data_IF_119583410424
#
_entry.id   IF_119583410424
#
_cell.length_a   1.000
_cell.length_b   1.000
_cell.length_c   1.000
_cell.angle_alpha   90.00
_cell.angle_beta   90.00
_cell.angle_gamma   90.00
#
_symmetry.space_group_name_H-M   'P 1'
#
loop_
_entity.id
_entity.type
_entity.pdbx_description
1 polymer ?
#
# COMPACT_ATOMS: atom_id res chain seq x y z
N UNK A 1 2.19 -12.09 -2.09
CA UNK A 1 2.35 -10.68 -2.25
C UNK A 1 3.91 -10.48 -1.98
N UNK A 2 4.86 -9.79 -2.99
CA UNK A 2 6.22 -9.63 -2.70
C UNK A 2 6.64 -9.38 -1.52
N UNK A 3 5.90 -8.11 -1.20
CA UNK A 3 6.34 -7.65 0.23
C UNK A 3 6.27 -8.36 1.56
N UNK A 4 5.55 -9.07 1.42
CA UNK A 4 5.29 -9.91 2.57
C UNK A 4 6.35 -11.60 3.13
N UNK A 5 6.70 -11.81 1.48
CA UNK A 5 7.98 -12.44 1.99
C UNK A 5 9.24 -12.19 1.94
N UNK A 6 9.25 -10.92 1.65
CA UNK A 6 10.37 -9.68 2.35
C UNK A 6 10.33 -9.71 3.97
N UNK A 7 9.09 -9.42 4.59
CA UNK A 7 8.95 -8.95 5.59
C UNK A 7 9.38 -10.83 6.65
N UNK A 8 9.07 -11.76 6.17
CA UNK A 8 8.68 -13.35 6.35
C UNK A 8 10.41 -13.20 6.60
N UNK A 9 11.18 -13.50 5.80
CA UNK A 9 13.03 -13.66 5.07
C UNK A 9 13.57 -12.44 6.08
N UNK A 10 13.20 -11.19 6.44
CA UNK A 10 13.70 -10.55 7.07
C UNK A 10 13.35 -10.83 8.73
N UNK A 11 12.69 -10.97 9.43
CA UNK A 11 11.87 -11.32 10.41
C UNK A 11 12.60 -13.07 11.19
N UNK A 12 12.40 -14.00 10.19
CA UNK A 12 13.11 -15.51 10.28
C UNK A 12 14.49 -15.00 10.35
N UNK A 13 15.33 -14.31 9.43
CA UNK A 13 16.91 -14.22 9.76
C UNK A 13 17.01 -13.25 11.30
N UNK A 14 16.33 -12.25 11.84
CA UNK A 14 15.96 -11.63 12.96
C UNK A 14 16.01 -12.77 14.06
N UNK A 15 15.39 -13.51 14.17
CA UNK A 15 14.58 -14.80 14.99
C UNK A 15 15.76 -15.51 15.07
N UNK A 16 16.74 -16.00 14.22
CA UNK A 16 18.19 -16.81 14.33
C UNK A 16 19.62 -16.19 14.99
N UNK A 17 19.28 -14.85 15.05
CA UNK A 17 20.02 -13.68 15.75
C UNK A 17 21.05 -12.92 14.93
N UNK A 18 20.79 -12.79 13.40
CA UNK A 18 21.74 -11.55 12.83
C UNK A 18 21.16 -10.69 12.73
N UNK A 19 22.49 -9.85 13.02
CA UNK A 19 22.65 -8.25 12.96
C UNK A 19 22.23 -7.24 12.25
N UNK A 20 20.89 -6.53 12.28
CA UNK A 20 20.33 -5.76 11.62
C UNK A 20 20.80 -5.13 10.61
N UNK A 21 22.10 -4.87 10.77
CA UNK A 21 23.09 -4.33 9.66
C UNK A 21 23.39 -5.43 8.31
N UNK A 22 23.53 -6.54 8.85
CA UNK A 22 23.90 -7.50 8.12
C UNK A 22 22.58 -8.32 7.42
N UNK A 23 21.02 -8.18 7.77
CA UNK A 23 19.95 -8.41 7.01
C UNK A 23 19.93 -7.42 6.26
N UNK A 24 20.12 -5.98 6.77
CA UNK A 24 19.87 -4.72 5.63
C UNK A 24 21.04 -4.72 4.09
N UNK A 25 21.79 -5.33 4.09
CA UNK A 25 22.82 -5.16 3.27
C UNK A 25 22.58 -6.67 2.35
N UNK A 26 22.27 -7.99 3.19
CA UNK A 26 22.30 -8.45 2.06
C UNK A 26 20.46 -8.94 1.69
N UNK A 27 19.70 -8.38 2.03
CA UNK A 27 18.66 -7.85 1.27
C UNK A 27 18.63 -6.41 0.37
N UNK A 28 18.95 -5.56 0.39
CA UNK A 28 19.01 -4.75 -0.20
C UNK A 28 17.90 -3.32 0.50
N UNK A 29 18.18 -4.29 1.59
CA UNK A 29 17.06 -2.43 2.28
C UNK A 29 17.36 -1.98 3.11
N UNK A 30 16.72 -0.21 3.71
CA UNK A 30 17.34 0.35 4.41
C UNK A 30 17.13 -0.32 6.25
N UNK A 31 18.08 -0.01 6.91
CA UNK A 31 18.11 -0.59 8.14
C UNK A 31 16.61 -0.59 9.11
N UNK A 32 16.28 0.72 8.75
CA UNK A 32 15.11 1.24 9.56
C UNK A 32 13.95 0.43 9.12
N UNK A 33 13.67 0.13 7.95
CA UNK A 33 13.11 -1.40 7.58
C UNK A 33 13.13 -2.17 7.94
N UNK A 34 14.38 -3.03 8.49
CA UNK A 34 14.75 -3.71 8.95
C UNK A 34 14.71 -3.94 10.65
N UNK A 35 14.59 -3.42 11.17
CA UNK A 35 14.14 -2.54 12.57
C UNK A 35 12.55 -2.80 12.86
N UNK A 36 11.86 -1.96 11.55
CA UNK A 36 10.36 -2.23 11.98
C UNK A 36 9.84 -3.82 11.63
N UNK A 37 10.62 -4.59 10.52
CA UNK A 37 9.92 -5.67 10.34
C UNK A 37 10.23 -6.46 11.24
N UNK A 38 11.09 -6.66 12.16
CA UNK A 38 11.48 -7.31 13.30
C UNK A 38 10.84 -7.00 14.41
N UNK A 39 10.59 -6.05 14.69
CA UNK A 39 9.77 -5.97 16.18
C UNK A 39 8.31 -6.21 15.62
N UNK A 40 7.92 -5.74 14.66
CA UNK A 40 6.51 -5.53 14.10
C UNK A 40 5.52 -6.88 14.69
N UNK A 41 4.48 -6.88 15.28
CA UNK A 41 3.59 -8.01 15.48
C UNK A 41 3.05 -8.39 14.54
N UNK A 42 3.00 -7.73 13.70
CA UNK A 42 2.37 -8.72 12.24
C UNK A 42 2.73 -7.76 11.04
N UNK A 43 2.41 -8.68 9.84
CA UNK A 43 2.88 -7.57 8.50
C UNK A 43 2.37 -6.37 8.31
N UNK A 44 3.02 -5.55 8.05
CA UNK A 44 2.20 -4.23 7.81
C UNK A 44 1.51 -4.18 6.35
N UNK A 45 1.21 -4.72 6.36
CA UNK A 45 0.16 -4.43 4.99
C UNK A 45 -0.61 -3.34 4.94
N UNK A 46 -0.07 -2.46 3.58
CA UNK A 46 -0.99 -1.49 3.27
C UNK A 46 -2.39 -1.36 2.96
N UNK A 47 -3.03 -1.46 3.92
CA UNK A 47 -4.87 -1.86 4.19
C UNK A 47 -5.17 -0.68 2.41
N UNK A 48 -6.12 -2.01 1.81
CA UNK A 48 -6.43 -0.92 1.23
C UNK A 48 -7.05 0.46 1.39
N UNK A 49 -7.16 1.62 0.67
CA UNK A 49 -7.75 2.90 1.30
C UNK A 49 -9.34 2.42 0.82
N UNK A 50 -9.66 2.66 2.64
CA UNK A 50 -11.27 2.35 2.27
C UNK A 50 -11.99 3.42 1.50
N UNK A 51 -12.73 3.00 0.62
CA UNK A 51 -14.21 3.47 0.25
C UNK A 51 -14.77 4.93 1.34
N UNK A 52 -14.15 5.28 1.75
CA UNK A 52 -14.55 6.64 2.97
C UNK A 52 -15.30 7.22 1.78
N UNK A 53 -15.99 8.20 1.90
CA UNK A 53 -17.42 9.03 1.12
C UNK A 53 -16.66 9.71 0.27
N UNK A 54 -16.20 9.24 -1.09
CA UNK A 54 -15.97 10.10 -2.05
C UNK A 54 -16.60 11.67 -2.27
N UNK A 55 -15.56 12.34 -2.14
CA UNK A 55 -15.66 13.95 -2.89
C UNK A 55 -16.84 14.10 -3.32
N UNK A 56 -17.09 12.52 -4.28
CA UNK A 56 -17.78 13.00 -5.45
C UNK A 56 -19.23 12.42 -4.88
N UNK A 57 -19.37 11.50 -3.84
CA UNK A 57 -20.78 11.17 -2.95
C UNK A 57 -21.76 11.70 -3.07
N UNK A 58 -21.81 13.18 -3.00
CA UNK A 58 -22.89 14.47 -3.09
C UNK A 58 -23.89 14.79 -4.73
N UNK A 59 -22.53 14.60 -5.63
CA UNK A 59 -22.56 14.73 -7.08
C UNK A 59 -23.13 13.25 -7.57
N UNK A 60 -23.23 12.15 -7.16
CA UNK A 60 -22.92 11.19 -7.98
C UNK A 60 -24.74 11.17 -8.70
N UNK A 61 -25.50 11.44 -8.12
CA UNK A 61 -27.00 11.40 -8.49
C UNK A 61 -27.23 12.71 -10.22
N UNK A 62 -26.09 13.67 -9.90
CA UNK A 62 -26.03 14.49 -11.12
C UNK A 62 -25.13 13.87 -12.09
N UNK A 63 -23.82 13.12 -11.85
CA UNK A 63 -23.03 12.66 -12.86
C UNK A 63 -23.88 11.33 -13.13
N UNK A 64 -24.49 10.62 -12.91
CA UNK A 64 -25.49 9.44 -13.23
C UNK A 64 -26.20 10.42 -14.33
N UNK A 65 -26.93 10.98 -14.35
CA UNK A 65 -28.16 11.71 -15.25
C UNK A 65 -26.84 12.15 -16.37
N UNK A 66 -26.44 13.16 -16.55
CA UNK A 66 -25.21 13.37 -17.16
C UNK A 66 -24.50 12.12 -18.01
N UNK A 67 -24.33 11.33 -17.10
CA UNK A 67 -23.46 10.55 -18.06
C UNK A 67 -24.57 9.67 -19.01
N UNK A 68 -25.83 9.30 -18.28
CA UNK A 68 -27.31 8.62 -19.37
C UNK A 68 -27.40 9.65 -20.51
N UNK A 69 -27.29 11.39 -20.44
CA UNK A 69 -27.92 12.03 -21.37
C UNK A 69 -26.82 12.08 -22.57
N UNK A 70 -25.69 11.50 -22.30
CA UNK A 70 -24.37 11.04 -23.51
C UNK A 70 -23.26 12.39 -23.37
N UNK A 71 -22.42 11.90 -22.95
CA UNK A 71 -21.16 12.84 -22.74
C UNK A 71 -20.39 13.63 -23.41
N UNK A 72 -21.47 14.48 -24.07
CA UNK A 72 -20.67 15.02 -25.36
C UNK A 72 -19.96 16.01 -25.54
N UNK A 73 -19.76 16.70 -24.30
CA UNK A 73 -19.50 18.44 -24.03
C UNK A 73 -17.44 18.30 -24.16
N UNK A 74 -17.24 17.13 -24.80
CA UNK A 74 -15.36 17.14 -25.04
C UNK A 74 -14.97 17.61 -25.91
N UNK A 75 -15.87 17.81 -26.97
CA UNK A 75 -15.55 17.99 -28.49
C UNK A 75 -16.28 19.62 -28.87
N UNK A 76 -16.40 20.59 -28.10
CA UNK A 76 -16.80 21.90 -27.70
C UNK A 76 -15.19 22.70 -27.44
N UNK A 77 -14.79 23.22 -27.88
CA UNK A 77 -13.61 23.93 -28.32
C UNK A 77 -13.06 24.35 -29.28
#
# INVERSE_FOLDING_TARGET
MRWQAVYDEARRRYAVGELLLGIARSMGLVRATVREYAVAEAFPARLPHGAGPSLLNPYIAYLTVWTDEGCENAVAL
#
